data_IF_252734059622
#
_entry.id   IF_252734059622
#
_cell.length_a   1.000
_cell.length_b   1.000
_cell.length_c   1.000
_cell.angle_alpha   90.00
_cell.angle_beta   90.00
_cell.angle_gamma   90.00
#
_symmetry.space_group_name_H-M   'P 1'
#
loop_
_entity.id
_entity.type
_entity.pdbx_description
1 polymer ?
#
# COMPACT_ATOMS: atom_id res chain seq x y z
N UNK A 1 9.95 4.21 9.17
CA UNK A 1 10.49 3.07 8.73
C UNK A 1 11.93 3.09 7.98
N UNK A 2 13.40 2.02 8.11
CA UNK A 2 14.39 2.41 7.82
C UNK A 2 14.73 2.44 6.31
N UNK A 3 13.61 1.44 5.28
CA UNK A 3 14.08 1.38 4.10
C UNK A 3 12.74 2.69 3.40
N UNK A 4 11.88 3.24 3.61
CA UNK A 4 10.95 4.10 3.26
C UNK A 4 11.33 5.58 3.04
N UNK A 5 11.44 6.07 1.71
CA UNK A 5 11.79 7.41 1.16
C UNK A 5 11.22 8.58 1.89
N UNK A 6 10.43 8.20 2.83
CA UNK A 6 9.74 9.11 3.77
C UNK A 6 10.33 9.20 5.30
N UNK A 7 11.11 8.46 5.23
CA UNK A 7 12.15 7.94 6.53
C UNK A 7 13.65 8.20 6.58
N UNK A 8 14.51 7.88 7.91
CA UNK A 8 15.60 8.62 7.31
C UNK A 8 16.51 7.30 7.31
N UNK A 9 15.92 6.38 5.79
CA UNK A 9 16.60 5.58 5.28
C UNK A 9 18.02 4.64 5.81
N UNK A 10 18.12 4.87 7.56
CA UNK A 10 19.23 4.49 7.86
C UNK A 10 19.49 2.64 7.58
N UNK A 11 18.50 1.80 6.69
CA UNK A 11 18.53 0.76 5.96
C UNK A 11 19.20 -0.62 7.36
N UNK A 12 20.33 -1.03 7.53
CA UNK A 12 20.66 -2.12 8.19
C UNK A 12 21.58 -1.49 9.73
N UNK A 13 21.39 -0.41 9.38
CA UNK A 13 22.45 0.49 10.74
C UNK A 13 21.61 0.80 12.03
N UNK A 14 20.02 0.71 11.14
CA UNK A 14 18.62 1.01 11.89
C UNK A 14 18.62 -0.14 13.03
N UNK A 15 18.42 0.10 13.83
CA UNK A 15 17.70 -1.11 15.47
C UNK A 15 16.55 -1.56 14.20
N UNK A 16 15.78 -1.02 13.49
CA UNK A 16 14.47 -1.88 12.93
C UNK A 16 14.94 -2.30 11.76
N UNK A 17 16.02 -2.00 11.34
CA UNK A 17 16.11 -2.86 10.10
C UNK A 17 16.86 -4.12 10.14
N UNK A 18 17.58 -4.40 11.47
CA UNK A 18 18.36 -5.68 11.85
C UNK A 18 17.25 -6.71 12.61
N UNK A 19 15.94 -6.16 12.79
CA UNK A 19 14.64 -7.46 12.48
C UNK A 19 14.79 -8.19 11.46
N UNK A 20 15.39 -7.98 10.06
CA UNK A 20 15.45 -9.03 9.37
C UNK A 20 16.07 -10.21 9.81
N UNK A 21 17.18 -9.66 10.57
CA UNK A 21 18.12 -10.95 10.99
C UNK A 21 17.67 -11.84 11.83
N UNK A 22 16.53 -11.57 12.84
CA UNK A 22 15.48 -12.21 13.63
C UNK A 22 15.12 -12.87 13.03
N UNK A 23 14.13 -12.38 11.95
CA UNK A 23 13.46 -13.31 10.92
C UNK A 23 14.22 -14.61 10.87
N UNK A 24 15.81 -14.44 10.51
CA UNK A 24 16.43 -14.96 9.68
C UNK A 24 16.75 -16.26 10.51
N UNK A 25 17.09 -16.35 12.26
CA UNK A 25 16.81 -17.03 13.27
C UNK A 25 15.62 -17.49 13.52
N UNK A 26 14.52 -16.94 13.45
CA UNK A 26 13.41 -17.77 13.26
C UNK A 26 13.28 -19.13 12.23
N UNK A 27 13.64 -18.73 11.22
CA UNK A 27 13.85 -19.38 9.77
C UNK A 27 14.69 -20.37 9.74
N UNK A 28 15.63 -20.31 10.09
CA UNK A 28 16.78 -21.13 10.79
C UNK A 28 16.14 -22.32 11.58
N UNK A 29 15.49 -21.79 12.81
CA UNK A 29 15.44 -22.91 13.53
C UNK A 29 13.57 -22.98 13.23
N UNK A 30 12.94 -23.11 12.81
CA UNK A 30 11.57 -23.65 12.74
C UNK A 30 11.58 -24.14 11.37
N UNK A 31 12.14 -23.57 10.22
CA UNK A 31 12.50 -24.62 9.07
C UNK A 31 10.88 -24.37 7.92
N UNK A 32 10.40 -23.31 8.02
CA UNK A 32 9.04 -23.01 7.41
C UNK A 32 9.28 -23.58 5.78
N UNK A 33 8.14 -23.82 5.31
CA UNK A 33 7.92 -24.83 4.01
C UNK A 33 7.94 -23.22 3.26
N UNK A 34 7.69 -22.13 3.35
CA UNK A 34 6.79 -21.16 2.86
C UNK A 34 7.47 -19.77 3.58
N UNK A 35 8.26 -19.18 3.23
CA UNK A 35 8.54 -17.34 3.72
C UNK A 35 8.03 -16.53 2.91
N UNK A 36 6.99 -15.67 3.49
CA UNK A 36 6.67 -14.54 2.81
C UNK A 36 6.76 -12.92 3.54
N UNK A 37 7.95 -12.36 2.69
CA UNK A 37 8.33 -10.90 3.37
C UNK A 37 7.24 -9.75 2.59
N UNK A 38 7.27 -8.85 2.88
CA UNK A 38 7.16 -7.80 2.56
C UNK A 38 7.34 -6.15 2.83
N UNK A 39 7.86 -6.03 1.97
CA UNK A 39 8.85 -4.18 2.14
C UNK A 39 7.88 -3.32 1.48
N UNK A 40 8.47 -1.91 1.52
CA UNK A 40 8.10 -0.65 0.63
C UNK A 40 8.81 -1.05 -0.83
N UNK A 41 8.36 -0.59 -1.91
CA UNK A 41 8.83 -0.65 -3.10
C UNK A 41 9.98 -0.36 -3.14
N UNK A 42 10.79 0.83 -2.80
CA UNK A 42 12.24 1.25 -2.39
C UNK A 42 13.12 0.29 -1.73
N UNK A 43 12.56 -0.74 -1.25
CA UNK A 43 13.73 -1.85 -0.61
C UNK A 43 14.33 -2.44 -1.34
N UNK A 44 13.85 -2.44 -2.48
CA UNK A 44 14.70 -3.41 -3.62
C UNK A 44 15.74 -2.66 -4.32
N UNK A 45 15.06 -0.97 -4.10
CA UNK A 45 16.56 0.03 -5.10
C UNK A 45 17.87 0.15 -3.53
N UNK A 46 17.35 0.33 -2.63
CA UNK A 46 18.04 0.59 -1.47
C UNK A 46 19.26 0.33 -1.23
N UNK A 47 20.08 1.24 -1.34
CA UNK A 47 21.62 1.02 -1.30
C UNK A 47 22.15 0.33 -2.33
N UNK A 48 21.83 0.74 -3.82
CA UNK A 48 22.06 0.27 -4.97
C UNK A 48 21.96 -1.52 -4.94
N UNK A 49 20.79 -1.64 -4.13
CA UNK A 49 20.28 -3.11 -4.11
C UNK A 49 20.84 -4.11 -3.26
N UNK A 50 22.21 -3.45 -2.45
CA UNK A 50 22.51 -3.98 -1.54
C UNK A 50 21.53 -4.83 -0.75
N UNK A 51 21.15 -4.04 -0.27
CA UNK A 51 19.97 -4.32 1.15
C UNK A 51 19.15 -5.54 0.49
N UNK A 52 18.69 -5.63 -0.53
CA UNK A 52 17.83 -7.10 -0.72
C UNK A 52 18.44 -8.05 -1.11
N UNK A 53 19.68 -7.70 -1.92
CA UNK A 53 21.24 -8.69 -2.62
C UNK A 53 21.51 -9.80 -0.82
N UNK A 54 21.64 -8.85 0.37
CA UNK A 54 22.18 -9.51 1.36
C UNK A 54 20.65 -10.22 1.87
N UNK A 55 19.13 -10.06 1.64
CA UNK A 55 18.46 -10.39 2.26
C UNK A 55 18.04 -12.03 1.41
N UNK A 56 18.35 -11.63 0.15
CA UNK A 56 18.83 -12.92 -0.86
C UNK A 56 19.49 -14.10 -0.56
N UNK A 57 20.77 -13.30 0.18
CA UNK A 57 22.13 -14.39 0.22
C UNK A 57 21.50 -14.90 1.64
N UNK A 58 20.87 -14.05 2.77
CA UNK A 58 20.61 -15.11 3.87
C UNK A 58 20.17 -15.77 3.68
N UNK A 59 18.74 -15.74 2.66
CA UNK A 59 17.40 -16.98 2.90
C UNK A 59 18.40 -17.89 2.02
N UNK A 60 18.94 -17.71 0.61
CA UNK A 60 19.34 -19.08 0.19
C UNK A 60 20.20 -19.45 0.97
N UNK A 61 21.05 -18.84 2.02
CA UNK A 61 22.18 -20.03 2.66
C UNK A 61 21.74 -20.76 3.91
N UNK A 62 20.20 -20.42 3.95
CA UNK A 62 19.15 -21.45 4.63
C UNK A 62 18.37 -22.07 4.07
N UNK A 63 19.29 -22.72 2.68
CA UNK A 63 18.83 -23.18 1.90
C UNK A 63 16.94 -23.00 1.35
N UNK A 64 16.66 -22.05 0.70
CA UNK A 64 15.60 -21.54 0.28
C UNK A 64 16.14 -21.18 -1.36
N UNK A 65 15.08 -21.46 -2.52
CA UNK A 65 15.15 -20.73 -3.36
C UNK A 65 14.43 -19.12 -3.47
N UNK A 66 15.05 -18.09 -3.75
CA UNK A 66 14.48 -16.66 -3.51
C UNK A 66 14.07 -16.06 -4.89
N UNK A 67 12.95 -15.69 -4.22
CA UNK A 67 12.26 -14.70 -6.05
C UNK A 67 11.64 -13.73 -5.03
N UNK A 68 11.76 -12.78 -5.70
CA UNK A 68 10.82 -11.09 -5.65
C UNK A 68 10.61 -10.43 -6.75
N UNK A 69 9.37 -9.60 -6.40
CA UNK A 69 8.92 -8.91 -7.42
C UNK A 69 8.05 -7.26 -6.54
N UNK A 70 8.01 -6.24 -7.18
CA UNK A 70 7.35 -5.17 -6.74
C UNK A 70 5.81 -5.50 -7.33
N UNK A 71 4.87 -5.29 -6.53
CA UNK A 71 3.59 -5.61 -7.17
C UNK A 71 2.79 -4.24 -6.81
N UNK A 72 1.55 -3.44 -7.62
CA UNK A 72 0.99 -2.43 -7.03
C UNK A 72 -0.44 -2.97 -6.88
N UNK A 73 -1.05 -2.63 -5.35
CA UNK A 73 -2.14 -2.70 -4.91
C UNK A 73 -3.12 -2.94 -6.38
N UNK A 74 -3.05 -1.91 -6.94
CA UNK A 74 -4.04 -1.32 -8.32
C UNK A 74 -4.53 -2.56 -8.88
N UNK A 75 -2.73 -3.25 -9.29
CA UNK A 75 -3.37 -4.54 -10.12
C UNK A 75 -4.23 -5.50 -9.74
N UNK A 76 -4.67 -5.25 -8.92
CA UNK A 76 -5.35 -6.87 -8.14
C UNK A 76 -6.74 -6.12 -7.65
N UNK A 77 -7.56 -5.31 -8.09
CA UNK A 77 -8.80 -5.03 -7.82
C UNK A 77 -9.14 -4.02 -6.52
N UNK A 78 -8.13 -3.23 -6.47
CA UNK A 78 -8.18 -2.75 -5.15
C UNK A 78 -7.83 -1.28 -5.82
N UNK A 79 -8.62 -0.34 -5.48
CA UNK A 79 -8.32 1.51 -6.13
C UNK A 79 -7.42 1.83 -5.04
N UNK A 80 -6.02 1.63 -4.88
CA UNK A 80 -4.89 2.02 -4.38
C UNK A 80 -3.73 1.87 -4.91
N UNK A 81 -3.38 2.88 -5.13
CA UNK A 81 -1.59 2.99 -5.58
C UNK A 81 -0.89 2.89 -4.60
N UNK A 82 -0.27 1.73 -4.17
CA UNK A 82 0.41 1.29 -2.95
C UNK A 82 1.50 0.12 -3.92
N UNK A 83 2.52 0.44 -3.76
CA UNK A 83 3.54 -0.29 -4.46
C UNK A 83 4.56 -0.94 -3.37
N UNK A 84 4.54 -2.17 -3.03
CA UNK A 84 5.60 -2.72 -2.29
C UNK A 84 6.26 -4.13 -3.03
N UNK A 85 7.66 -4.74 -2.42
CA UNK A 85 8.55 -5.35 -2.73
C UNK A 85 7.79 -6.49 -1.80
N UNK A 86 7.71 -7.46 -2.47
CA UNK A 86 7.37 -9.01 -1.99
C UNK A 86 8.27 -9.99 -2.29
N UNK A 87 8.77 -11.00 -1.47
CA UNK A 87 9.73 -11.53 -1.16
C UNK A 87 9.29 -13.06 -0.58
N UNK A 88 9.76 -13.75 -1.79
CA UNK A 88 9.25 -15.68 -1.62
C UNK A 88 10.11 -16.00 -1.29
N UNK A 89 10.22 -16.98 -0.17
CA UNK A 89 11.53 -17.95 0.03
C UNK A 89 10.49 -19.13 -0.25
N UNK A 90 11.30 -20.29 -1.06
CA UNK A 90 10.51 -21.60 -1.23
C UNK A 90 11.77 -22.70 -0.50
N UNK A 91 11.05 -23.38 0.41
CA UNK A 91 12.30 -24.31 1.06
C UNK A 91 12.63 -25.45 -0.32
N UNK A 92 14.18 -25.68 -0.36
CA UNK A 92 14.35 -26.55 -1.51
C UNK A 92 14.10 -28.14 -1.40
N UNK A 93 13.95 -28.49 -0.23
CA UNK A 93 13.33 -30.25 0.11
C UNK A 93 11.63 -29.62 0.16
N UNK A 94 11.26 -28.93 0.10
CA UNK A 94 9.65 -28.48 -0.24
C UNK A 94 9.03 -28.72 -1.74
N UNK A 95 9.95 -27.84 -2.56
CA UNK A 95 9.75 -27.92 -3.95
C UNK A 95 10.29 -27.32 -4.38
N UNK A 96 10.80 -27.51 -5.71
CA UNK A 96 12.20 -27.01 -6.45
C UNK A 96 12.00 -26.77 -7.63
N UNK A 97 10.83 -25.97 -8.21
CA UNK A 97 9.90 -25.95 -9.27
C UNK A 97 10.49 -24.10 -9.01
N UNK A 98 9.98 -23.06 -9.98
CA UNK A 98 9.76 -21.89 -10.46
C UNK A 98 8.87 -21.62 -10.06
N UNK A 99 8.75 -20.41 -8.93
CA UNK A 99 7.85 -19.70 -8.70
C UNK A 99 7.70 -18.29 -9.48
N UNK A 100 6.72 -18.27 -10.11
CA UNK A 100 6.31 -17.44 -11.13
C UNK A 100 4.98 -16.44 -10.08
N UNK A 101 5.26 -14.73 -9.87
CA UNK A 101 4.33 -14.05 -9.33
C UNK A 101 3.12 -13.48 -9.97
N UNK A 102 1.53 -13.47 -9.28
CA UNK A 102 0.90 -13.13 -9.70
C UNK A 102 0.65 -12.33 -11.16
N UNK A 103 0.11 -12.76 -12.44
CA UNK A 103 -0.12 -11.23 -13.39
C UNK A 103 -1.54 -10.91 -12.67
N UNK A 104 -1.44 -9.33 -13.18
CA UNK A 104 -1.87 -8.18 -12.96
C UNK A 104 -3.80 -9.04 -13.48
N UNK A 105 -4.94 -8.71 -12.81
CA UNK A 105 -6.33 -9.11 -12.75
C UNK A 105 -7.38 -7.57 -13.94
N UNK A 106 -6.66 -6.40 -14.42
CA UNK A 106 -7.07 -6.28 -14.93
C UNK A 106 -8.64 -6.03 -15.00
N UNK A 107 -8.58 -5.50 -13.74
CA UNK A 107 -10.10 -4.99 -13.28
C UNK A 107 -10.38 -3.29 -12.80
N UNK A 108 -11.25 -3.48 -13.45
CA UNK A 108 -11.90 -1.59 -13.27
C UNK A 108 -11.91 -1.24 -12.35
N UNK A 109 -11.78 -0.20 -11.39
CA UNK A 109 -11.83 0.06 -9.83
C UNK A 109 -11.73 1.16 -9.68
N UNK A 110 -12.58 1.81 -9.18
CA UNK A 110 -12.34 3.70 -8.90
C UNK A 110 -12.59 3.41 -7.39
N UNK A 111 -12.11 4.41 -6.59
CA UNK A 111 -12.26 4.90 -4.77
C UNK A 111 -13.65 4.88 -4.92
N UNK A 112 -13.94 5.68 -5.53
CA UNK A 112 -15.70 5.81 -5.13
C UNK A 112 -16.72 4.76 -5.13
N UNK A 113 -16.30 3.28 -5.63
CA UNK A 113 -16.50 2.41 -5.16
C UNK A 113 -16.40 1.49 -4.09
N UNK A 114 -15.55 2.32 -3.78
CA UNK A 114 -15.37 1.48 -2.10
C UNK A 114 -15.47 2.47 -0.63
N UNK A 115 -16.38 3.42 -1.17
CA UNK A 115 -16.98 4.82 -0.05
C UNK A 115 -17.72 4.58 0.56
N UNK A 116 -17.71 5.11 1.90
CA UNK A 116 -19.45 4.54 2.64
C UNK A 116 -20.34 5.53 2.05
N UNK A 117 -21.35 5.52 1.92
CA UNK A 117 -22.77 5.72 1.54
C UNK A 117 -23.36 7.49 2.43
N UNK A 118 -22.91 6.82 4.05
CA UNK A 118 -23.42 7.40 4.82
C UNK A 118 -22.18 7.95 5.56
N UNK A 119 -21.93 9.47 5.34
CA UNK A 119 -20.94 10.27 6.45
C UNK A 119 -21.75 10.56 8.11
N UNK A 120 -21.10 10.19 8.56
CA UNK A 120 -21.37 10.55 10.09
C UNK A 120 -21.18 11.98 10.05
N UNK A 121 -21.59 12.69 11.52
CA UNK A 121 -21.49 14.22 11.86
C UNK A 121 -20.07 14.16 11.98
N UNK A 122 -19.18 12.99 13.09
CA UNK A 122 -17.85 12.94 13.21
C UNK A 122 -17.01 13.03 12.71
N UNK A 123 -17.33 12.55 10.47
CA UNK A 123 -16.17 12.62 9.40
C UNK A 123 -15.61 13.90 9.12
N UNK A 124 -14.33 13.61 9.15
CA UNK A 124 -13.37 14.45 8.69
C UNK A 124 -13.38 15.42 7.15
N UNK A 125 -14.42 16.40 7.77
CA UNK A 125 -14.96 17.06 6.48
C UNK A 125 -14.28 18.32 7.01
N UNK A 126 -12.98 19.05 5.75
CA UNK A 126 -12.60 20.40 6.16
C UNK A 126 -13.86 21.38 5.23
N UNK A 127 -14.67 21.67 6.22
CA UNK A 127 -15.89 22.77 5.56
C UNK A 127 -15.48 24.01 5.01
N UNK A 128 -14.33 24.91 6.10
CA UNK A 128 -13.57 26.15 5.61
C UNK A 128 -12.03 25.78 4.89
N UNK A 129 -12.41 24.84 3.76
CA UNK A 129 -10.72 24.39 3.23
C UNK A 129 -11.44 24.90 1.62
N UNK A 130 -11.22 26.07 0.84
CA UNK A 130 -11.07 26.23 -0.38
C UNK A 130 -10.21 25.87 -1.32
N UNK A 131 -10.67 24.72 -2.42
CA UNK A 131 -9.80 23.96 -3.49
C UNK A 131 -8.92 25.16 -4.21
N UNK A 132 -7.72 25.20 -3.74
CA UNK A 132 -6.94 26.19 -5.20
C UNK A 132 -6.23 25.57 -5.91
N UNK A 133 -6.15 26.37 -7.27
CA UNK A 133 -5.02 25.50 -8.30
C UNK A 133 -5.95 23.92 -9.09
N UNK A 134 -7.57 24.46 -8.37
CA UNK A 134 -8.25 23.53 -9.61
C UNK A 134 -7.95 23.24 -11.25
N UNK A 135 -7.11 22.11 -11.45
CA UNK A 135 -7.19 21.00 -12.47
C UNK A 135 -8.56 20.52 -13.12
N UNK A 136 -9.07 21.24 -13.97
CA UNK A 136 -10.62 20.20 -14.81
C UNK A 136 -10.02 18.94 -14.74
N UNK A 137 -10.14 18.45 -14.38
CA UNK A 137 -10.72 16.56 -14.78
C UNK A 137 -11.59 16.75 -16.40
N UNK A 138 -10.82 16.68 -17.24
CA UNK A 138 -11.27 15.71 -18.69
C UNK A 138 -12.39 15.06 -18.54
N UNK A 139 -13.34 14.71 -18.23
CA UNK A 139 -14.39 14.16 -18.04
C UNK A 139 -14.99 13.42 -19.72
N UNK A 140 -14.90 14.32 -20.47
CA UNK A 140 -15.53 14.39 -21.68
C UNK A 140 -14.55 13.91 -22.82
N UNK A 141 -13.30 13.12 -22.72
CA UNK A 141 -12.89 12.79 -24.32
C UNK A 141 -12.23 11.56 -24.49
N UNK A 142 -12.39 10.50 -23.09
CA UNK A 142 -11.96 9.65 -24.14
C UNK A 142 -12.59 8.90 -24.77
N UNK A 143 -12.52 8.85 -25.44
CA UNK A 143 -12.67 7.67 -27.02
C UNK A 143 -13.04 6.47 -26.37
N UNK A 144 -12.27 5.76 -25.03
CA UNK A 144 -12.66 4.93 -24.71
C UNK A 144 -12.53 5.24 -22.96
N UNK A 145 -13.59 4.47 -22.67
CA UNK A 145 -14.21 4.67 -20.90
C UNK A 145 -13.26 4.21 -20.29
N UNK A 146 -11.57 4.33 -19.89
CA UNK A 146 -11.03 3.88 -19.28
C UNK A 146 -10.73 4.87 -18.08
N UNK A 147 -11.25 4.11 -17.16
CA UNK A 147 -10.61 4.93 -15.91
C UNK A 147 -9.46 5.05 -15.01
N UNK A 148 -8.71 6.02 -14.61
CA UNK A 148 -7.47 6.04 -14.44
C UNK A 148 -6.86 5.42 -13.29
N UNK A 149 -6.28 4.43 -13.63
CA UNK A 149 -6.06 3.16 -12.79
C UNK A 149 -4.37 3.88 -11.51
N UNK A 150 -5.01 5.23 -11.39
CA UNK A 150 -3.96 5.79 -11.01
C UNK A 150 -4.54 6.95 -9.57
N UNK A 151 -4.05 7.74 -9.15
CA UNK A 151 -4.77 8.88 -8.32
C UNK A 151 -4.24 9.83 -9.28
N UNK A 152 -6.01 10.55 -9.05
CA UNK A 152 -6.12 11.77 -10.34
C UNK A 152 -6.32 13.13 -8.87
N UNK A 153 -4.85 14.20 -9.36
CA UNK A 153 -4.66 14.83 -8.47
C UNK A 153 -5.93 16.16 -8.98
N UNK A 154 -6.29 16.98 -8.37
CA UNK A 154 -7.63 17.94 -9.03
C UNK A 154 -6.97 19.18 -8.43
N UNK A 155 -5.98 19.46 -7.40
CA UNK A 155 -5.77 20.31 -6.85
C UNK A 155 -5.09 20.68 -5.62
N UNK A 156 -4.93 21.64 -4.89
CA UNK A 156 -4.62 21.65 -3.93
C UNK A 156 -5.55 22.58 -2.50
N UNK A 157 -5.11 22.55 -1.14
CA UNK A 157 -5.94 23.29 -0.53
C UNK A 157 -4.26 23.85 0.03
N UNK A 158 -4.37 25.08 1.34
CA UNK A 158 -3.13 25.73 2.22
C UNK A 158 -2.19 26.06 1.04
N UNK A 159 -0.45 25.72 1.38
CA UNK A 159 0.20 26.09 0.86
C UNK A 159 0.96 25.29 -0.35
N UNK A 160 0.08 23.89 -0.32
CA UNK A 160 0.34 22.69 -1.34
C UNK A 160 1.15 21.73 -0.96
N UNK A 161 1.57 21.74 -0.07
CA UNK A 161 2.49 20.51 0.41
C UNK A 161 2.27 19.38 0.20
N UNK A 162 2.45 18.21 0.65
CA UNK A 162 2.07 16.62 -0.05
C UNK A 162 1.16 16.33 0.93
N UNK A 163 0.63 16.57 2.02
CA UNK A 163 -0.55 16.14 2.95
C UNK A 163 -1.76 17.40 2.34
N UNK A 164 -1.34 18.39 1.31
CA UNK A 164 -2.63 19.24 0.74
C UNK A 164 -3.08 18.86 -0.38
N UNK A 165 -2.88 18.00 -1.00
CA UNK A 165 -2.83 17.71 -2.35
C UNK A 165 -4.42 16.55 -2.24
N UNK A 166 -5.15 17.38 -3.16
CA UNK A 166 -6.70 17.03 -3.41
C UNK A 166 -6.95 16.01 -4.25
N UNK A 167 -7.27 15.03 -4.59
CA UNK A 167 -8.02 13.98 -5.49
C UNK A 167 -9.36 13.71 -5.87
N UNK A 168 -9.28 13.12 -7.05
CA UNK A 168 -10.53 12.74 -6.97
C UNK A 168 -10.93 11.31 -6.93
N UNK A 169 -12.03 11.09 -6.61
CA UNK A 169 -12.41 9.60 -6.15
C UNK A 169 -13.19 8.87 -7.55
N UNK A 170 -13.20 9.25 -8.16
CA UNK A 170 -12.93 8.62 -9.69
C UNK A 170 -11.48 7.82 -10.20
N UNK A 171 -10.58 8.28 -9.68
CA UNK A 171 -9.24 7.21 -9.81
C UNK A 171 -9.04 6.78 -8.74
N UNK A 172 -7.33 6.32 -8.42
CA UNK A 172 -7.87 5.36 -7.35
C UNK A 172 -6.71 6.10 -5.86
N UNK A 173 -7.13 5.66 -4.62
CA UNK A 173 -6.10 6.22 -3.60
C UNK A 173 -5.02 6.72 -3.87
N UNK A 174 -4.40 7.19 -3.14
CA UNK A 174 -3.02 7.41 -2.72
C UNK A 174 -2.33 6.38 -1.78
N UNK A 175 -1.40 6.04 -1.62
CA UNK A 175 -0.76 4.80 -0.74
C UNK A 175 -1.21 5.45 0.75
N UNK A 176 -1.65 4.08 1.48
CA UNK A 176 -2.16 5.04 3.06
C UNK A 176 -0.79 4.60 3.77
N UNK A 177 -0.86 5.35 4.67
CA UNK A 177 0.45 5.40 5.36
C UNK A 177 0.41 5.95 7.20
N UNK A 178 1.51 4.75 7.79
CA UNK A 178 1.03 5.14 9.31
C UNK A 178 1.53 6.05 9.72
N UNK A 179 1.86 7.47 8.95
CA UNK A 179 3.11 8.57 9.56
C UNK A 179 2.65 9.17 8.74
N UNK A 180 2.61 10.39 8.97
CA UNK A 180 2.90 11.73 7.79
C UNK A 180 2.14 12.59 8.71
N UNK A 181 2.55 13.98 8.05
CA UNK A 181 2.20 15.47 8.60
C UNK A 181 0.99 16.01 7.97
N UNK A 182 0.34 17.28 8.26
CA UNK A 182 -0.21 17.75 7.47
C UNK A 182 -1.88 16.99 7.24
N UNK A 183 -2.41 18.23 6.42
CA UNK A 183 -4.23 17.92 6.36
C UNK A 183 -4.42 16.90 5.99
N UNK A 184 -4.35 15.97 4.87
CA UNK A 184 -3.87 14.99 4.51
C UNK A 184 -3.48 13.55 4.99
N UNK A 185 -2.68 13.86 6.12
CA UNK A 185 -1.65 12.92 6.67
C UNK A 185 -2.46 11.33 6.35
N UNK A 186 -2.11 10.56 6.29
CA UNK A 186 -1.86 8.90 6.65
C UNK A 186 -3.08 8.45 5.54
N UNK A 187 -4.00 9.41 4.65
CA UNK A 187 -5.30 8.87 3.89
C UNK A 187 -4.76 9.88 2.38
N UNK A 188 -4.44 10.64 2.54
CA UNK A 188 -4.87 11.74 1.37
C UNK A 188 -6.05 12.72 1.54
N UNK A 189 -6.04 13.47 0.48
CA UNK A 189 -7.65 14.27 0.56
C UNK A 189 -8.21 13.83 -0.83
N UNK A 190 -9.58 13.92 -0.33
CA UNK A 190 -10.52 13.63 -1.36
C UNK A 190 -11.96 14.52 -1.67
N UNK A 191 -12.03 15.08 -2.96
CA UNK A 191 -13.28 15.92 -3.06
C UNK A 191 -14.66 15.00 -3.40
N UNK A 192 -15.04 14.63 -1.97
CA UNK A 192 -16.33 13.88 -2.14
C UNK A 192 -17.40 14.68 -1.99
N UNK A 193 -18.49 14.65 -3.19
CA UNK A 193 -19.82 15.07 -2.73
C UNK A 193 -19.71 16.90 -2.19
N UNK A 194 -18.54 17.46 -2.85
CA UNK A 194 -18.17 18.91 -3.12
C UNK A 194 -17.69 18.97 -1.62
N UNK A 195 -17.31 18.28 -1.30
CA UNK A 195 -16.72 18.25 0.40
C UNK A 195 -15.23 17.36 0.76
N UNK A 196 -14.19 18.78 0.99
CA UNK A 196 -13.13 17.67 0.97
C UNK A 196 -12.65 16.95 2.56
N UNK A 197 -12.24 15.90 2.18
CA UNK A 197 -12.69 15.24 3.14
C UNK A 197 -10.92 14.19 3.26
N UNK A 198 -10.46 13.18 4.17
CA UNK A 198 -9.95 11.86 4.68
C UNK A 198 -11.03 10.87 4.46
N UNK A 199 -10.57 9.96 4.10
CA UNK A 199 -10.96 8.84 4.01
C UNK A 199 -11.61 8.35 5.57
N UNK A 200 -12.28 7.51 5.75
CA UNK A 200 -12.37 6.85 7.12
C UNK A 200 -12.25 6.12 7.12
N UNK A 201 -11.47 5.48 8.31
CA UNK A 201 -11.25 4.25 8.71
C UNK A 201 -11.82 2.83 8.06
N UNK A 202 -13.54 2.57 7.96
CA UNK A 202 -13.91 1.68 7.24
C UNK A 202 -13.27 1.71 5.51
N UNK A 203 -13.57 2.76 4.86
CA UNK A 203 -12.70 3.44 3.71
C UNK A 203 -11.77 2.61 3.56
N UNK A 204 -10.78 3.00 4.66
CA UNK A 204 -8.96 2.36 4.67
C UNK A 204 -9.22 0.97 4.79
N UNK A 205 -10.33 0.04 5.34
CA UNK A 205 -10.04 -1.51 5.55
C UNK A 205 -10.31 -1.67 4.08
N UNK A 206 -11.65 -1.37 3.28
CA UNK A 206 -12.28 -1.84 2.13
C UNK A 206 -10.92 -1.40 0.94
N UNK A 207 -10.20 -0.19 0.56
CA UNK A 207 -9.34 0.13 0.19
C UNK A 207 -8.12 -1.25 0.57
N UNK A 208 -8.14 -1.72 1.51
CA UNK A 208 -7.20 -2.81 1.73
C UNK A 208 -7.22 -4.26 1.45
N UNK A 209 -8.31 -4.55 1.24
CA UNK A 209 -9.53 -5.53 1.10
C UNK A 209 -9.82 -6.52 2.17
N UNK A 210 -9.88 -5.77 3.52
CA UNK A 210 -10.55 -6.56 4.79
C UNK A 210 -12.47 -6.24 4.41
N UNK A 211 -12.55 -7.71 4.92
CA UNK A 211 -14.32 -7.81 4.73
C UNK A 211 -14.66 -6.92 5.61
N UNK A 212 -16.22 -6.46 5.40
CA UNK A 212 -16.83 -5.44 5.66
C UNK A 212 -17.34 -5.73 7.50
N UNK A 213 -17.29 -7.15 7.60
CA UNK A 213 -17.65 -7.52 9.58
C UNK A 213 -15.99 -7.23 10.25
N UNK A 214 -14.87 -6.87 9.27
CA UNK A 214 -13.35 -6.61 9.95
C UNK A 214 -13.72 -5.65 11.38
N UNK A 215 -13.60 -5.86 12.29
CA UNK A 215 -13.61 -4.83 13.55
C UNK A 215 -12.62 -3.83 13.62
N UNK A 216 -13.11 -2.63 13.70
CA UNK A 216 -11.94 -1.18 13.65
C UNK A 216 -11.93 -1.08 14.96
N UNK A 217 -10.69 -0.65 15.38
CA UNK A 217 -10.30 0.00 16.76
C UNK A 217 -11.09 1.53 17.01
N UNK A 218 -11.61 1.59 18.43
CA UNK A 218 -12.90 2.95 18.28
C UNK A 218 -12.26 3.81 18.28
N UNK A 219 -10.61 3.99 18.61
CA UNK A 219 -9.83 5.13 18.25
C UNK A 219 -9.51 5.13 17.09
N UNK A 220 -10.38 6.03 15.46
CA UNK A 220 -9.95 6.44 14.53
C UNK A 220 -8.30 6.48 13.74
N UNK A 221 -7.45 7.28 15.09
CA UNK A 221 -5.80 7.48 14.58
C UNK A 221 -5.07 5.65 14.74
N UNK A 222 -5.52 5.19 15.63
CA UNK A 222 -5.06 3.48 15.63
C UNK A 222 -5.32 2.98 14.10
N UNK A 223 -6.76 3.18 14.19
CA UNK A 223 -7.31 2.37 12.76
C UNK A 223 -6.48 2.74 11.66
N UNK A 224 -6.07 3.99 11.61
CA UNK A 224 -5.18 4.75 10.21
C UNK A 224 -4.27 3.91 10.36
N UNK A 225 -3.35 4.32 11.38
CA UNK A 225 -2.04 3.49 11.50
C UNK A 225 -1.82 2.18 11.10
N UNK A 226 -3.34 1.44 11.49
CA UNK A 226 -2.75 0.00 11.30
C UNK A 226 -3.18 0.09 9.98
N UNK A 227 -4.17 0.84 9.17
CA UNK A 227 -4.20 0.42 7.77
C UNK A 227 -2.69 0.84 7.21
N UNK A 228 -2.03 2.07 7.23
CA UNK A 228 -1.12 2.49 7.01
C UNK A 228 0.08 1.42 7.32
N UNK A 229 0.73 0.83 7.56
CA UNK A 229 1.54 -0.43 8.21
C UNK A 229 1.04 -1.85 7.65
N UNK A 230 -0.52 -2.00 7.41
CA UNK A 230 -0.91 -3.14 6.93
C UNK A 230 -0.77 -3.61 5.34
N UNK A 231 -1.09 -4.89 5.19
CA UNK A 231 -0.97 -5.32 3.28
C UNK A 231 -1.99 -5.19 3.03
N UNK A 232 -2.28 -5.71 1.27
CA UNK A 232 -3.47 -5.74 0.86
C UNK A 232 -3.72 -6.83 0.72
N UNK A 233 -4.13 -7.17 1.45
CA UNK A 233 -5.58 -8.72 1.23
C UNK A 233 -5.47 -9.71 -0.10
N UNK A 234 -5.81 -8.75 -0.89
CA UNK A 234 -6.02 -9.06 -2.47
C UNK A 234 -4.81 -9.36 -3.07
N UNK A 235 -3.41 -8.70 -2.71
CA UNK A 235 -2.35 -8.84 -3.37
C UNK A 235 -2.13 -10.04 -2.31
N UNK A 236 -2.05 -10.46 -1.20
CA UNK A 236 -1.15 -11.59 -0.55
C UNK A 236 -2.05 -13.07 -1.13
N UNK A 237 -3.66 -12.66 -1.45
CA UNK A 237 -4.77 -13.79 -1.62
C UNK A 237 -3.82 -14.70 -3.30
N UNK A 238 -3.71 -13.24 -3.97
CA UNK A 238 -2.82 -13.70 -5.15
C UNK A 238 -2.04 -14.44 -5.60
N UNK A 239 -0.73 -14.29 -4.65
CA UNK A 239 0.36 -14.56 -4.29
C UNK A 239 0.12 -15.90 -3.70
N UNK A 240 -0.71 -16.39 -2.50
CA UNK A 240 -0.99 -17.83 -2.52
C UNK A 240 -1.66 -18.62 -3.09
N UNK A 241 -2.23 -17.91 -3.99
CA UNK A 241 -2.96 -19.02 -5.22
C UNK A 241 -1.78 -19.83 -5.77
N UNK A 242 -0.64 -18.79 -6.47
CA UNK A 242 0.73 -19.05 -7.18
C UNK A 242 1.39 -20.19 -6.39
N UNK A 243 1.26 -20.03 -4.87
CA UNK A 243 2.13 -21.39 -4.42
C UNK A 243 1.48 -22.22 -3.79
N UNK A 244 0.37 -22.95 -4.55
CA UNK A 244 -0.59 -23.86 -4.43
C UNK A 244 0.33 -24.81 -5.37
#
# INVERSE_FOLDING_TARGET
QPFSISGKQGGFEDTRGTLFFDVAKIVKIKKPKIILLENVANFAKHDDGKTLNTVKKVITDLNYNFFYKILNASDFGIPQSRKRTYMIGIKKSYNNSEFIFPRPINKDVKLLDFLENKINSNSPVFKNKKLLKKKEVIRNNCLFNFLPNKPVRIGIINKGGQGDRVYDPIGHAITLSAYGGGTGSKTGLYLINNKIRKLLPRECANISGFPKNFKLSDNPNVSYKQFGNTVVVNVIQHILIELK
#
